data_IF_217006404669
#
_entry.id   IF_217006404669
#
_cell.length_a   1.000
_cell.length_b   1.000
_cell.length_c   1.000
_cell.angle_alpha   90.00
_cell.angle_beta   90.00
_cell.angle_gamma   90.00
#
_symmetry.space_group_name_H-M   'P 1'
#
loop_
_entity.id
_entity.type
_entity.pdbx_description
1 polymer ?
#
# COMPACT_ATOMS: atom_id res chain seq x y z
N UNK A 1 27.63 55.45 -3.40
CA UNK A 1 26.55 55.34 -2.70
C UNK A 1 25.69 54.07 -3.27
N UNK A 2 25.81 53.24 -2.90
CA UNK A 2 24.80 51.94 -3.38
C UNK A 2 24.16 51.44 -2.88
N UNK A 3 22.70 51.69 -2.28
CA UNK A 3 21.59 50.84 -1.15
C UNK A 3 21.70 49.77 -1.70
N UNK A 4 22.25 48.35 -1.10
CA UNK A 4 21.67 47.17 -1.13
C UNK A 4 20.62 46.83 0.09
N UNK A 5 19.53 46.78 -0.33
CA UNK A 5 18.57 46.34 0.86
C UNK A 5 18.47 45.02 0.78
N UNK A 6 18.90 44.16 1.52
CA UNK A 6 18.58 43.14 1.61
C UNK A 6 16.85 42.64 1.97
N UNK A 7 16.34 42.24 1.07
CA UNK A 7 14.93 41.85 1.44
C UNK A 7 15.02 40.92 2.26
N UNK A 8 14.45 40.24 3.42
CA UNK A 8 14.39 38.76 4.19
C UNK A 8 13.25 38.16 3.70
N UNK A 9 13.71 36.97 2.55
CA UNK A 9 12.80 35.86 2.04
C UNK A 9 12.98 35.01 2.33
N UNK A 10 12.38 34.93 3.87
CA UNK A 10 12.17 33.57 4.54
C UNK A 10 10.34 33.49 5.40
N UNK A 11 10.31 34.66 5.12
CA UNK A 11 8.79 35.12 5.74
C UNK A 11 7.33 34.66 5.02
N UNK A 12 7.61 33.87 4.39
CA UNK A 12 6.18 33.27 3.95
C UNK A 12 6.67 31.31 3.71
N UNK A 13 6.26 30.92 4.43
CA UNK A 13 6.77 29.27 4.80
C UNK A 13 5.76 28.64 4.21
N UNK A 14 5.31 28.36 3.25
CA UNK A 14 4.14 27.46 2.55
C UNK A 14 4.60 25.87 2.17
N UNK A 15 4.34 24.99 3.27
CA UNK A 15 5.00 23.89 2.53
C UNK A 15 3.66 23.27 2.39
N UNK A 16 3.01 24.02 1.31
CA UNK A 16 1.81 22.94 0.35
C UNK A 16 1.62 21.85 0.03
N UNK A 17 0.99 20.61 0.27
CA UNK A 17 1.04 19.16 0.02
C UNK A 17 0.84 19.47 -1.49
N UNK A 18 1.96 19.07 -2.39
CA UNK A 18 1.77 19.10 -3.85
C UNK A 18 0.71 18.35 -4.49
N UNK A 19 -0.72 18.22 -4.26
CA UNK A 19 -1.77 17.79 -5.32
C UNK A 19 -1.68 18.39 -6.70
N UNK A 20 -0.51 18.93 -7.14
CA UNK A 20 -0.78 19.86 -8.39
C UNK A 20 -1.59 19.26 -9.55
N UNK A 21 -2.85 19.90 -9.62
CA UNK A 21 -3.81 19.38 -10.94
C UNK A 21 -3.08 20.30 -12.07
N UNK A 22 -2.96 19.60 -13.80
CA UNK A 22 -2.79 20.63 -14.82
C UNK A 22 -4.02 21.61 -14.74
N UNK A 23 -3.61 22.75 -15.48
CA UNK A 23 -4.68 23.63 -15.95
C UNK A 23 -5.23 22.93 -17.23
N UNK A 24 -6.63 23.30 -17.35
CA UNK A 24 -7.02 22.59 -18.46
C UNK A 24 -8.33 21.32 -18.27
N UNK A 25 -8.89 20.82 -17.25
CA UNK A 25 -10.15 19.58 -17.27
C UNK A 25 -11.08 20.58 -17.43
N UNK A 26 -12.02 20.24 -18.52
CA UNK A 26 -13.53 20.74 -18.34
C UNK A 26 -14.48 19.41 -17.57
N UNK A 27 -15.33 20.05 -16.90
CA UNK A 27 -16.45 18.99 -16.03
C UNK A 27 -17.27 18.20 -17.17
N UNK A 28 -17.21 16.91 -16.89
CA UNK A 28 -18.14 15.86 -17.42
C UNK A 28 -18.56 15.02 -15.82
N UNK A 29 -19.29 14.79 -15.61
CA UNK A 29 -19.96 14.45 -14.67
C UNK A 29 -20.29 12.85 -14.19
N UNK A 30 -20.59 12.26 -13.37
CA UNK A 30 -21.48 11.20 -12.79
C UNK A 30 -21.08 10.01 -12.93
N UNK A 31 -21.00 8.93 -11.90
CA UNK A 31 -21.32 7.31 -11.99
C UNK A 31 -20.50 6.30 -12.21
N UNK A 32 -20.61 5.59 -11.06
CA UNK A 32 -19.96 3.83 -11.22
C UNK A 32 -18.54 3.82 -10.58
N UNK A 33 -18.63 3.76 -8.99
CA UNK A 33 -18.96 2.69 -8.14
C UNK A 33 -17.92 1.31 -8.19
N UNK A 34 -18.12 1.25 -6.92
CA UNK A 34 -16.89 -0.24 -6.45
C UNK A 34 -15.11 -0.18 -6.95
N UNK A 35 -14.35 0.20 -5.46
CA UNK A 35 -13.98 -1.41 -4.51
C UNK A 35 -13.29 -2.11 -5.59
N UNK A 36 -12.10 -2.09 -5.21
CA UNK A 36 -11.56 -3.22 -3.99
C UNK A 36 -10.06 -2.77 -3.53
N UNK A 37 -9.92 -3.04 -1.91
CA UNK A 37 -8.70 -3.13 -1.06
C UNK A 37 -8.19 -4.68 -1.30
N UNK A 38 -6.92 -5.21 -1.57
CA UNK A 38 -7.01 -6.49 -1.33
C UNK A 38 -6.17 -6.81 0.07
N UNK A 39 -5.97 -8.07 0.71
CA UNK A 39 -5.75 -8.69 1.46
C UNK A 39 -5.26 -9.64 1.36
N UNK A 40 -3.88 -10.07 1.75
CA UNK A 40 -2.91 -11.18 1.41
C UNK A 40 -3.66 -12.48 2.13
N UNK A 41 -3.22 -13.68 1.50
CA UNK A 41 -3.54 -14.79 1.95
C UNK A 41 -2.06 -15.50 2.63
N UNK A 42 -1.86 -16.28 3.52
CA UNK A 42 -1.08 -16.60 4.12
C UNK A 42 -1.02 -18.48 4.21
N UNK A 43 -0.53 -19.35 3.92
CA UNK A 43 -1.40 -20.70 3.70
C UNK A 43 -0.50 -21.84 4.83
N UNK A 44 -0.17 -23.13 4.19
CA UNK A 44 0.08 -24.07 5.13
C UNK A 44 -1.11 -25.23 5.13
N UNK A 45 -1.39 -26.80 4.75
CA UNK A 45 -0.46 -27.67 4.65
C UNK A 45 -0.87 -28.75 4.86
N UNK A 46 -0.58 -30.20 4.67
CA UNK A 46 -0.07 -31.45 4.47
C UNK A 46 -1.37 -32.05 4.87
N UNK A 47 -1.84 -33.28 4.49
CA UNK A 47 -0.88 -35.21 4.20
C UNK A 47 -2.38 -36.03 4.02
N UNK A 48 -2.70 -37.09 3.40
CA UNK A 48 -1.38 -37.66 2.72
C UNK A 48 -2.34 -39.35 1.87
N UNK A 49 -1.97 -39.31 0.86
CA UNK A 49 -2.51 -41.02 0.52
C UNK A 49 -3.99 -40.92 0.15
N UNK A 50 -4.26 -42.55 -1.00
CA UNK A 50 -3.77 -42.95 -1.98
C UNK A 50 -4.27 -44.20 -2.74
N UNK A 51 -4.28 -44.25 -3.50
CA UNK A 51 -5.09 -45.24 -4.61
C UNK A 51 -6.13 -45.19 -4.71
N UNK A 52 -6.38 -45.76 -6.63
CA UNK A 52 -7.51 -46.35 -7.13
C UNK A 52 -8.26 -47.63 -6.21
N UNK A 53 -9.00 -48.06 -6.69
CA UNK A 53 -9.94 -49.02 -7.97
C UNK A 53 -11.33 -49.39 -7.75
N UNK A 54 -11.81 -49.48 -8.43
CA UNK A 54 -12.60 -51.42 -9.13
C UNK A 54 -14.51 -51.19 -8.82
N UNK A 55 -15.22 -50.67 -9.59
CA UNK A 55 -16.09 -51.23 -10.26
C UNK A 55 -16.87 -52.23 -9.32
N UNK A 56 -18.12 -52.11 -10.29
CA UNK A 56 -19.83 -53.23 -10.03
C UNK A 56 -20.49 -52.76 -9.16
N UNK A 57 -21.82 -52.76 -8.77
CA UNK A 57 -22.77 -53.20 -10.39
C UNK A 57 -24.58 -52.57 -9.84
N UNK A 58 -25.19 -52.33 -10.78
CA UNK A 58 -26.62 -52.21 -10.78
C UNK A 58 -27.39 -52.10 -9.71
N UNK A 59 -28.28 -51.09 -10.13
CA UNK A 59 -29.66 -50.87 -9.02
C UNK A 59 -30.86 -50.08 -9.85
N UNK A 60 -32.11 -50.36 -10.26
CA UNK A 60 -32.85 -49.83 -11.07
C UNK A 60 -33.84 -48.94 -10.12
N UNK A 61 -34.19 -47.68 -11.62
CA UNK A 61 -36.17 -47.44 -11.50
C UNK A 61 -35.93 -45.71 -10.34
N UNK A 62 -35.84 -44.66 -11.44
CA UNK A 62 -37.10 -44.46 -11.74
C UNK A 62 -38.04 -42.90 -10.83
N UNK A 63 -38.28 -42.11 -11.55
CA UNK A 63 -39.33 -41.09 -11.14
C UNK A 63 -39.17 -39.63 -10.25
N UNK A 64 -39.30 -38.81 -10.73
CA UNK A 64 -39.97 -37.81 -11.71
C UNK A 64 -39.78 -36.75 -11.74
N UNK A 65 -39.95 -36.25 -13.71
CA UNK A 65 -39.81 -34.73 -13.49
C UNK A 65 -40.76 -33.99 -13.63
N UNK A 66 -41.24 -32.71 -12.95
CA UNK A 66 -41.88 -32.01 -13.65
C UNK A 66 -41.11 -30.39 -14.23
N UNK A 67 -41.63 -30.19 -14.93
CA UNK A 67 -42.81 -29.80 -16.08
C UNK A 67 -42.98 -28.83 -16.83
N UNK A 68 -43.25 -29.10 -18.13
CA UNK A 68 -43.78 -27.77 -18.93
C UNK A 68 -45.19 -28.50 -19.95
N UNK A 69 -46.07 -27.75 -19.71
CA UNK A 69 -47.65 -27.94 -20.67
C UNK A 69 -46.85 -27.19 -21.84
N UNK A 70 -47.22 -27.67 -22.85
CA UNK A 70 -48.71 -28.19 -23.84
C UNK A 70 -49.55 -27.23 -24.17
N UNK A 71 -49.01 -27.22 -25.61
CA UNK A 71 -50.89 -26.15 -26.39
C UNK A 71 -50.58 -27.28 -27.58
N UNK A 72 -50.70 -28.09 -28.25
CA UNK A 72 -52.58 -28.14 -28.26
C UNK A 72 -52.97 -27.76 -29.20
N UNK A 73 -52.98 -28.21 -30.21
CA UNK A 73 -53.99 -27.95 -31.37
C UNK A 73 -53.76 -29.61 -32.51
N UNK A 74 -54.45 -30.44 -32.01
CA UNK A 74 -54.94 -31.39 -33.56
C UNK A 74 -55.52 -31.26 -33.95
N UNK A 75 -55.26 -31.15 -36.00
CA UNK A 75 -56.16 -31.90 -36.60
C UNK A 75 -55.41 -32.54 -37.88
N UNK A 76 -55.61 -32.98 -38.31
CA UNK A 76 -54.92 -34.35 -39.34
C UNK A 76 -55.28 -35.81 -39.37
N UNK A 77 -56.17 -36.34 -38.94
CA UNK A 77 -56.18 -37.76 -38.56
C UNK A 77 -56.26 -38.50 -39.52
N UNK A 78 -55.21 -39.63 -39.59
CA UNK A 78 -54.84 -40.60 -40.35
C UNK A 78 -55.87 -41.76 -40.28
N UNK A 79 -56.57 -41.39 -41.40
CA UNK A 79 -57.93 -42.49 -41.71
C UNK A 79 -57.43 -43.69 -41.66
N UNK A 80 -57.47 -44.51 -40.89
CA UNK A 80 -58.00 -45.96 -40.94
C UNK A 80 -58.96 -46.46 -41.40
N UNK A 81 -59.53 -47.55 -42.50
CA UNK A 81 -60.17 -48.35 -42.51
C UNK A 81 -59.79 -49.22 -41.44
N UNK A 82 -60.26 -49.57 -40.41
CA UNK A 82 -60.49 -51.06 -39.73
C UNK A 82 -61.31 -52.29 -40.78
N UNK A 83 -60.89 -53.79 -40.73
CA UNK A 83 -61.01 -54.73 -41.28
C UNK A 83 -62.35 -55.11 -40.58
N UNK A 84 -63.61 -54.74 -41.17
CA UNK A 84 -64.96 -55.90 -40.44
C UNK A 84 -65.57 -55.95 -41.47
N UNK A 85 -65.65 -57.10 -42.44
CA UNK A 85 -66.67 -58.16 -42.18
C UNK A 85 -68.26 -57.73 -42.82
N UNK A 86 -68.83 -58.19 -44.10
CA UNK A 86 -69.89 -59.01 -44.31
C UNK A 86 -71.04 -58.15 -44.07
N UNK A 87 -71.53 -57.79 -45.10
CA UNK A 87 -72.89 -58.13 -46.14
C UNK A 87 -73.24 -57.70 -47.38
N UNK A 88 -74.04 -59.03 -48.19
CA UNK A 88 -74.11 -59.58 -49.78
C UNK A 88 -75.25 -58.64 -50.09
N UNK A 89 -74.77 -58.26 -51.14
CA UNK A 89 -75.76 -58.24 -52.59
C UNK A 89 -74.90 -57.85 -53.56
N UNK A 90 -74.89 -58.88 -54.53
CA UNK A 90 -75.11 -59.53 -55.42
C UNK A 90 -76.10 -58.28 -56.60
N UNK A 91 -75.16 -57.75 -57.48
CA UNK A 91 -75.61 -57.80 -58.79
C UNK A 91 -74.81 -58.44 -60.24
N UNK A 92 -75.19 -59.36 -60.67
CA UNK A 92 -74.21 -60.52 -61.33
C UNK A 92 -73.72 -59.81 -62.84
N UNK A 93 -72.98 -58.88 -62.65
CA UNK A 93 -72.07 -58.68 -64.08
C UNK A 93 -70.64 -59.72 -63.89
N UNK A 94 -70.89 -60.97 -64.73
CA UNK A 94 -70.23 -61.61 -65.15
C UNK A 94 -69.05 -61.20 -66.40
N UNK A 95 -68.51 -60.49 -65.83
CA UNK A 95 -67.34 -59.60 -67.35
C UNK A 95 -66.47 -60.27 -66.53
N UNK A 96 -66.18 -61.80 -66.90
CA UNK A 96 -65.03 -62.05 -66.67
C UNK A 96 -63.87 -61.35 -67.09
N UNK A 97 -63.11 -60.93 -66.08
CA UNK A 97 -61.67 -60.26 -66.43
C UNK A 97 -60.94 -61.13 -66.80
N UNK A 98 -60.33 -61.62 -68.33
CA UNK A 98 -59.45 -62.88 -68.99
C UNK A 98 -58.73 -63.29 -67.94
N UNK A 99 -58.53 -64.17 -67.70
CA UNK A 99 -57.29 -64.95 -67.28
C UNK A 99 -55.95 -64.46 -66.85
N UNK A 100 -55.82 -63.93 -68.35
CA UNK A 100 -54.45 -63.18 -68.75
C UNK A 100 -54.31 -61.42 -68.08
N UNK A 101 -55.34 -60.89 -68.31
CA UNK A 101 -55.54 -59.41 -67.41
C UNK A 101 -55.49 -59.61 -65.83
N UNK A 102 -55.54 -60.41 -65.55
CA UNK A 102 -55.51 -60.81 -64.25
C UNK A 102 -54.24 -60.97 -63.84
N UNK A 103 -53.04 -61.93 -64.48
CA UNK A 103 -51.82 -62.33 -64.65
C UNK A 103 -50.79 -60.80 -64.98
N UNK A 104 -51.48 -60.65 -65.98
CA UNK A 104 -50.90 -59.41 -66.04
C UNK A 104 -50.67 -58.25 -65.07
N UNK A 105 -51.86 -58.10 -64.41
CA UNK A 105 -51.95 -57.11 -63.38
C UNK A 105 -50.88 -57.89 -62.07
N UNK A 106 -51.00 -58.87 -62.44
CA UNK A 106 -49.81 -59.78 -60.97
C UNK A 106 -48.72 -59.50 -61.30
N UNK A 107 -48.79 -59.58 -62.27
CA UNK A 107 -46.87 -59.38 -62.77
C UNK A 107 -46.47 -57.85 -63.08
N UNK A 108 -47.30 -56.70 -63.24
CA UNK A 108 -47.10 -55.82 -63.34
C UNK A 108 -46.97 -55.20 -61.87
N UNK A 109 -47.74 -55.91 -60.94
CA UNK A 109 -47.46 -55.63 -59.59
C UNK A 109 -46.28 -56.03 -58.76
N UNK A 110 -45.78 -56.93 -59.74
CA UNK A 110 -44.54 -57.88 -58.81
C UNK A 110 -43.17 -56.95 -59.52
N UNK A 111 -43.43 -56.61 -60.55
CA UNK A 111 -42.65 -55.52 -61.66
C UNK A 111 -42.17 -54.23 -60.13
N UNK A 112 -43.18 -53.71 -60.46
CA UNK A 112 -43.20 -52.45 -59.41
C UNK A 112 -43.15 -52.99 -57.88
N UNK A 113 -42.94 -54.09 -57.40
CA UNK A 113 -42.60 -54.58 -55.75
C UNK A 113 -40.74 -54.46 -56.20
N UNK A 114 -41.04 -54.81 -57.16
CA UNK A 114 -39.10 -54.93 -57.69
C UNK A 114 -38.41 -53.62 -57.88
N UNK A 115 -39.04 -53.01 -58.33
CA UNK A 115 -38.94 -51.35 -58.66
C UNK A 115 -38.61 -50.74 -57.19
N UNK A 116 -39.93 -50.92 -56.33
CA UNK A 116 -39.93 -50.22 -55.30
C UNK A 116 -39.23 -50.35 -54.22
N UNK A 117 -38.14 -51.80 -54.52
CA UNK A 117 -37.03 -52.52 -53.62
C UNK A 117 -35.79 -52.19 -53.86
N UNK A 118 -35.73 -51.59 -55.46
CA UNK A 118 -34.21 -50.90 -55.85
C UNK A 118 -34.56 -49.47 -55.38
N UNK A 119 -35.70 -48.75 -55.71
CA UNK A 119 -35.73 -47.15 -54.86
C UNK A 119 -35.82 -47.32 -53.12
N UNK A 120 -36.02 -47.96 -52.67
CA UNK A 120 -35.99 -47.96 -50.97
C UNK A 120 -34.27 -48.45 -50.66
N UNK A 121 -33.66 -49.79 -51.61
CA UNK A 121 -32.36 -50.00 -51.30
C UNK A 121 -31.67 -48.67 -52.01
N UNK A 122 -31.81 -47.69 -52.90
CA UNK A 122 -31.00 -46.54 -53.28
C UNK A 122 -31.02 -44.98 -52.69
N UNK A 123 -32.54 -45.40 -52.10
CA UNK A 123 -32.63 -44.07 -50.57
C UNK A 123 -32.01 -45.01 -49.45
N UNK A 124 -31.72 -46.18 -49.19
CA UNK A 124 -31.10 -46.36 -47.63
C UNK A 124 -29.78 -45.85 -47.58
N UNK A 125 -29.38 -46.03 -49.03
CA UNK A 125 -27.86 -45.84 -49.22
C UNK A 125 -27.97 -44.56 -49.38
N UNK A 126 -28.54 -43.97 -49.63
CA UNK A 126 -28.49 -42.06 -49.62
C UNK A 126 -28.59 -41.62 -48.54
N UNK A 127 -29.53 -42.61 -47.59
CA UNK A 127 -29.65 -42.15 -45.96
C UNK A 127 -28.51 -42.07 -45.64
N UNK A 128 -27.58 -43.48 -45.62
CA UNK A 128 -26.67 -43.76 -45.02
C UNK A 128 -25.41 -42.61 -45.05
N UNK A 129 -25.31 -42.49 -46.30
CA UNK A 129 -24.13 -41.16 -47.10
C UNK A 129 -24.20 -39.93 -46.10
N UNK A 130 -26.00 -39.81 -46.23
CA UNK A 130 -26.32 -38.43 -45.46
C UNK A 130 -25.68 -38.61 -44.19
N UNK A 131 -26.14 -39.27 -43.10
CA UNK A 131 -25.74 -39.88 -42.28
C UNK A 131 -24.04 -39.79 -41.39
N UNK A 132 -23.28 -40.21 -42.71
CA UNK A 132 -21.97 -40.30 -42.73
C UNK A 132 -21.51 -38.65 -42.76
N UNK A 133 -22.00 -38.43 -43.71
CA UNK A 133 -21.63 -36.91 -43.86
C UNK A 133 -22.05 -36.04 -42.79
N UNK A 134 -23.49 -35.85 -41.62
CA UNK A 134 -23.19 -35.29 -40.86
C UNK A 134 -22.52 -35.49 -39.75
N UNK A 135 -22.20 -37.06 -39.13
CA UNK A 135 -21.03 -37.57 -38.79
C UNK A 135 -19.31 -36.88 -38.75
N UNK A 136 -19.55 -36.28 -39.86
CA UNK A 136 -18.42 -35.18 -40.49
C UNK A 136 -18.21 -34.25 -40.14
N UNK A 137 -19.23 -33.15 -40.27
CA UNK A 137 -19.61 -31.98 -39.91
C UNK A 137 -19.54 -32.20 -38.41
N UNK A 138 -20.77 -33.01 -38.08
CA UNK A 138 -20.42 -32.77 -36.63
C UNK A 138 -19.23 -32.79 -35.90
N UNK A 139 -18.20 -33.74 -36.07
CA UNK A 139 -16.86 -33.81 -35.46
C UNK A 139 -16.03 -32.38 -35.78
N UNK A 140 -16.38 -32.23 -36.83
CA UNK A 140 -15.22 -30.67 -37.87
C UNK A 140 -15.40 -29.75 -36.45
N UNK A 141 -17.20 -29.38 -35.85
CA UNK A 141 -17.55 -28.43 -35.76
C UNK A 141 -17.14 -28.60 -33.79
N UNK A 142 -16.81 -29.82 -33.26
CA UNK A 142 -16.18 -30.07 -31.87
C UNK A 142 -14.62 -29.83 -32.14
N UNK A 143 -14.23 -30.30 -33.10
CA UNK A 143 -12.94 -30.04 -33.47
C UNK A 143 -12.47 -28.14 -33.95
N UNK A 144 -13.50 -27.59 -33.97
CA UNK A 144 -13.51 -26.36 -34.31
C UNK A 144 -13.72 -25.67 -33.53
N UNK A 145 -14.40 -26.19 -32.11
CA UNK A 145 -14.95 -25.56 -30.83
C UNK A 145 -13.76 -25.52 -30.06
N UNK A 146 -13.06 -26.89 -29.75
CA UNK A 146 -12.05 -26.94 -29.23
C UNK A 146 -10.61 -26.02 -29.52
N UNK A 147 -9.83 -26.02 -30.75
CA UNK A 147 -9.32 -24.71 -31.61
C UNK A 147 -9.24 -23.72 -31.25
N UNK A 148 -10.79 -23.10 -31.27
CA UNK A 148 -10.82 -21.77 -31.30
C UNK A 148 -10.80 -21.30 -29.23
N UNK A 149 -11.28 -22.33 -28.75
CA UNK A 149 -11.20 -22.11 -26.88
C UNK A 149 -9.54 -22.48 -27.19
N UNK A 150 -8.61 -22.97 -27.20
CA UNK A 150 -7.34 -23.66 -27.52
C UNK A 150 -6.60 -21.90 -27.56
N UNK A 151 -7.03 -21.56 -28.46
CA UNK A 151 -6.49 -19.91 -29.44
C UNK A 151 -6.75 -18.94 -28.46
N UNK A 152 -7.90 -18.54 -28.08
CA UNK A 152 -8.64 -18.07 -26.99
C UNK A 152 -7.92 -17.90 -25.81
N UNK A 153 -7.29 -18.56 -25.39
CA UNK A 153 -7.14 -19.08 -23.87
C UNK A 153 -5.19 -18.89 -24.35
N UNK A 154 -4.52 -18.95 -25.62
CA UNK A 154 -3.23 -18.40 -25.77
C UNK A 154 -3.28 -16.90 -25.96
N UNK A 155 -4.24 -16.65 -26.47
CA UNK A 155 -4.24 -15.18 -26.48
C UNK A 155 -4.64 -14.70 -25.22
N UNK A 156 -5.06 -15.16 -24.41
CA UNK A 156 -4.98 -14.36 -23.21
C UNK A 156 -4.25 -14.75 -22.53
N UNK A 157 -3.04 -15.59 -22.00
CA UNK A 157 -2.15 -15.88 -21.97
C UNK A 157 -1.01 -14.93 -22.65
N UNK A 158 -0.79 -14.70 -23.45
CA UNK A 158 -0.06 -13.57 -24.61
C UNK A 158 -0.40 -12.46 -23.57
N UNK A 159 -1.80 -11.28 -23.18
CA UNK A 159 -1.73 -10.41 -22.66
C UNK A 159 -1.65 -10.54 -21.52
N UNK A 160 -1.43 -11.28 -20.02
CA UNK A 160 -1.18 -12.19 -19.37
C UNK A 160 -0.02 -11.60 -19.28
N UNK A 161 1.23 -12.29 -19.98
CA UNK A 161 2.02 -12.01 -20.09
C UNK A 161 3.13 -10.89 -20.61
N UNK A 162 2.30 -9.79 -21.84
CA UNK A 162 2.33 -8.48 -21.61
C UNK A 162 2.05 -7.37 -20.55
N UNK A 163 1.26 -7.81 -20.03
CA UNK A 163 0.96 -7.16 -18.53
C UNK A 163 2.36 -7.33 -17.46
N UNK A 164 2.70 -8.14 -17.22
CA UNK A 164 3.72 -8.56 -16.16
C UNK A 164 5.17 -8.44 -16.94
N UNK A 165 5.42 -7.73 -17.96
CA UNK A 165 6.53 -7.67 -19.01
C UNK A 165 6.09 -6.24 -18.22
N UNK A 166 5.91 -5.49 -18.41
CA UNK A 166 5.02 -3.92 -17.91
C UNK A 166 5.50 -3.36 -16.45
N UNK A 167 4.73 -4.94 -15.98
CA UNK A 167 5.31 -4.48 -14.45
C UNK A 167 6.80 -4.97 -14.03
N UNK A 168 7.48 -5.49 -14.77
CA UNK A 168 8.32 -5.68 -14.57
C UNK A 168 9.75 -5.09 -14.71
N UNK A 169 9.10 -4.22 -15.96
CA UNK A 169 10.05 -2.72 -16.57
C UNK A 169 10.12 -1.99 -15.29
N UNK A 170 8.44 -1.67 -14.59
CA UNK A 170 7.91 -0.36 -13.39
C UNK A 170 9.29 -0.70 -12.72
N UNK A 171 8.73 -2.14 -12.11
CA UNK A 171 9.12 -2.21 -10.65
C UNK A 171 10.75 -2.15 -11.32
N UNK A 172 11.66 -2.25 -12.20
CA UNK A 172 13.22 -2.52 -12.75
C UNK A 172 13.52 -1.23 -12.53
N UNK A 173 12.74 -0.26 -13.21
CA UNK A 173 13.08 1.41 -13.00
C UNK A 173 12.49 1.80 -11.52
N UNK A 174 12.03 1.37 -10.86
CA UNK A 174 12.06 1.77 -9.39
C UNK A 174 13.15 1.31 -8.46
N UNK A 175 13.58 -0.16 -8.45
CA UNK A 175 14.85 -0.72 -8.19
C UNK A 175 16.17 0.20 -8.31
N UNK A 176 15.95 0.78 -9.64
CA UNK A 176 17.43 1.38 -10.04
C UNK A 176 17.05 3.20 -9.72
N UNK A 177 16.28 3.34 -9.48
CA UNK A 177 15.89 5.07 -8.84
C UNK A 177 15.86 4.79 -7.38
N UNK A 178 15.55 3.71 -6.56
CA UNK A 178 15.80 3.66 -5.60
C UNK A 178 17.38 3.26 -5.27
N UNK A 179 17.78 3.02 -5.62
CA UNK A 179 19.28 2.59 -5.63
C UNK A 179 20.45 3.65 -5.81
N UNK A 180 20.32 4.76 -6.93
CA UNK A 180 20.67 5.79 -6.52
C UNK A 180 20.66 6.70 -5.96
N UNK A 181 19.05 7.05 -5.52
CA UNK A 181 18.91 7.49 -4.17
C UNK A 181 19.34 6.80 -2.98
N UNK A 182 19.78 5.67 -2.50
CA UNK A 182 20.31 5.13 -1.58
C UNK A 182 21.92 5.70 -1.75
N UNK A 183 22.15 5.64 -2.79
CA UNK A 183 24.12 5.65 -3.14
C UNK A 183 24.53 7.03 -2.77
N UNK A 184 23.12 7.95 -3.51
CA UNK A 184 23.50 9.17 -3.03
C UNK A 184 23.56 9.94 -1.66
N UNK A 185 22.38 8.80 -0.79
CA UNK A 185 22.08 9.60 0.94
C UNK A 185 24.16 8.62 1.68
N UNK A 186 24.54 7.65 0.64
CA UNK A 186 25.39 7.13 1.37
C UNK A 186 26.24 7.74 0.94
N UNK A 187 26.92 8.35 0.40
CA UNK A 187 27.60 9.69 -0.19
C UNK A 187 27.92 10.42 0.73
N UNK A 188 26.50 11.02 0.58
CA UNK A 188 26.69 12.41 1.75
C UNK A 188 26.71 12.55 3.08
N UNK A 189 26.48 11.08 3.77
CA UNK A 189 26.63 11.00 5.47
C UNK A 189 28.15 10.32 5.05
N UNK A 190 28.47 9.84 4.31
CA UNK A 190 30.43 9.63 4.29
C UNK A 190 30.83 10.96 4.17
N UNK A 191 30.88 11.76 3.44
CA UNK A 191 31.29 13.35 3.57
C UNK A 191 30.72 14.09 4.56
N UNK A 192 29.76 13.78 5.40
CA UNK A 192 29.51 14.50 6.64
C UNK A 192 30.01 13.93 7.44
N UNK A 193 30.39 12.44 7.95
CA UNK A 193 31.14 12.24 8.82
C UNK A 193 32.72 12.15 8.77
N UNK A 194 33.06 12.47 7.32
CA UNK A 194 34.42 12.60 7.42
C UNK A 194 35.09 14.19 7.52
N UNK A 195 34.08 15.25 7.34
CA UNK A 195 33.90 16.10 7.86
C UNK A 195 34.17 15.92 9.17
N UNK A 196 32.89 15.69 9.66
CA UNK A 196 33.49 16.29 11.29
C UNK A 196 34.44 15.21 12.28
N UNK A 197 35.12 13.98 11.93
CA UNK A 197 36.10 13.54 11.75
C UNK A 197 37.44 14.43 12.13
N UNK A 198 37.62 15.50 10.64
CA UNK A 198 38.36 16.18 10.72
C UNK A 198 38.19 17.06 11.53
N UNK A 199 37.23 18.07 11.61
CA UNK A 199 36.89 18.89 12.61
C UNK A 199 37.06 18.30 14.09
N UNK A 200 36.96 17.03 14.58
CA UNK A 200 37.04 16.57 16.01
C UNK A 200 39.03 16.86 15.62
N UNK A 201 39.50 16.05 14.96
CA UNK A 201 41.25 15.68 15.05
C UNK A 201 41.06 17.42 15.19
N UNK A 202 40.89 18.61 14.47
CA UNK A 202 41.54 19.99 14.88
C UNK A 202 41.14 20.42 16.19
N UNK A 203 40.46 20.01 16.69
CA UNK A 203 39.58 20.66 17.91
C UNK A 203 40.39 19.90 19.05
N UNK A 204 40.43 18.49 19.06
CA UNK A 204 41.54 17.84 19.63
C UNK A 204 43.21 18.19 19.84
N UNK A 205 43.62 18.60 18.45
CA UNK A 205 44.95 19.23 18.83
C UNK A 205 44.92 20.91 19.38
N UNK A 206 44.25 21.68 18.88
CA UNK A 206 43.65 22.55 19.72
C UNK A 206 43.28 22.68 21.11
N UNK A 207 42.62 22.15 21.83
CA UNK A 207 42.65 21.56 23.36
C UNK A 207 43.62 21.01 23.70
N UNK A 208 44.69 20.76 22.99
CA UNK A 208 46.40 19.99 23.36
C UNK A 208 47.04 21.02 23.78
N UNK A 209 47.30 22.05 22.82
CA UNK A 209 48.13 22.97 22.52
C UNK A 209 47.44 24.34 23.60
N UNK A 210 45.82 24.16 23.71
CA UNK A 210 45.75 25.48 24.95
C UNK A 210 45.80 24.36 26.42
N UNK A 211 46.01 23.40 26.10
CA UNK A 211 46.28 22.67 27.56
C UNK A 211 47.77 23.00 27.84
N UNK A 212 48.85 22.96 26.99
CA UNK A 212 50.39 23.22 26.93
C UNK A 212 50.64 24.66 27.27
N UNK A 213 49.77 25.99 26.59
CA UNK A 213 49.40 27.03 26.97
C UNK A 213 49.31 27.49 28.56
N UNK A 214 48.25 26.59 28.99
CA UNK A 214 47.89 26.90 30.37
C UNK A 214 48.72 26.21 31.23
N UNK A 215 49.60 25.51 30.97
CA UNK A 215 50.68 24.70 31.78
C UNK A 215 51.79 25.32 31.77
N UNK A 216 52.03 26.47 30.86
CA UNK A 216 53.50 27.46 31.09
C UNK A 216 53.10 28.57 31.52
N UNK A 217 51.93 28.87 31.41
CA UNK A 217 51.57 30.40 32.38
C UNK A 217 51.47 29.85 33.56
N UNK A 218 50.99 28.77 34.23
CA UNK A 218 50.68 28.37 35.62
C UNK A 218 52.43 28.13 36.34
N UNK A 219 53.42 27.53 35.17
CA UNK A 219 54.54 27.63 35.69
C UNK A 219 55.38 29.35 36.15
N UNK A 220 54.98 29.88 34.81
CA UNK A 220 55.37 31.72 34.85
C UNK A 220 55.12 32.28 35.90
N UNK A 221 54.13 31.85 36.13
CA UNK A 221 53.05 32.75 37.12
C UNK A 221 53.49 31.39 38.78
N UNK A 222 53.83 31.00 39.07
CA UNK A 222 54.45 30.64 40.16
C UNK A 222 55.76 30.89 40.29
N UNK A 223 56.42 31.02 38.80
CA UNK A 223 57.75 31.83 39.27
C UNK A 223 57.76 33.12 39.68
N UNK A 224 56.90 34.04 38.68
CA UNK A 224 56.63 35.47 39.31
C UNK A 224 56.14 35.19 40.60
N UNK A 225 55.47 34.90 40.96
CA UNK A 225 55.07 34.72 42.65
C UNK A 225 56.38 34.41 43.62
N UNK A 226 56.96 33.63 42.94
CA UNK A 226 58.55 33.27 43.95
C UNK A 226 58.94 34.11 43.99
N UNK A 227 59.77 34.83 42.63
CA UNK A 227 60.15 36.36 42.71
C UNK A 227 59.79 37.22 43.57
N UNK A 228 58.42 37.94 43.86
CA UNK A 228 57.96 38.34 44.66
C UNK A 228 58.02 38.32 45.91
N UNK A 229 58.13 37.07 46.49
CA UNK A 229 58.12 36.43 47.55
C UNK A 229 59.55 37.02 48.09
N UNK A 230 60.43 36.58 47.03
CA UNK A 230 62.22 36.94 47.18
C UNK A 230 62.23 38.38 47.26
N UNK A 231 61.93 39.01 46.64
CA UNK A 231 61.71 40.38 46.57
C UNK A 231 61.18 41.13 47.78
N UNK A 232 59.73 40.30 48.71
CA UNK A 232 59.43 40.92 49.68
C UNK A 232 60.89 41.11 51.00
N UNK A 233 61.29 39.76 50.68
CA UNK A 233 61.83 39.07 52.15
C UNK A 233 63.18 40.27 51.92
N UNK A 234 63.69 40.65 50.88
CA UNK A 234 64.73 41.62 50.90
C UNK A 234 64.44 43.34 51.34
N UNK A 235 63.13 43.71 51.87
CA UNK A 235 63.07 44.83 52.24
C UNK A 235 62.92 44.63 54.12
N UNK A 236 63.01 46.23 54.37
CA UNK A 236 62.63 46.28 55.86
C UNK A 236 61.46 45.96 56.20
N UNK A 237 61.62 45.15 57.19
CA UNK A 237 59.92 44.66 58.28
C UNK A 237 59.05 45.84 58.12
N UNK A 238 59.20 47.01 58.48
CA UNK A 238 58.29 47.93 58.65
C UNK A 238 57.53 48.04 56.83
N UNK A 239 58.30 47.88 55.84
CA UNK A 239 57.86 48.09 54.08
C UNK A 239 57.15 46.89 53.89
N UNK A 240 58.15 45.70 54.35
CA UNK A 240 57.11 44.22 54.38
C UNK A 240 56.17 43.98 54.94
N UNK A 241 55.86 44.40 55.73
CA UNK A 241 54.04 44.42 56.97
C UNK A 241 53.53 45.39 56.24
N UNK A 242 53.80 46.73 55.79
CA UNK A 242 52.79 47.71 55.06
C UNK A 242 52.03 47.18 53.73
N UNK A 243 53.10 46.41 52.89
CA UNK A 243 52.78 45.86 51.56
C UNK A 243 51.87 44.69 52.24
N UNK A 244 52.14 43.72 52.66
CA UNK A 244 51.49 42.52 53.10
C UNK A 244 49.69 42.68 53.37
N UNK A 245 49.89 43.67 54.70
CA UNK A 245 48.64 44.74 54.96
C UNK A 245 47.87 44.92 54.01
N UNK A 246 48.27 45.95 52.74
CA UNK A 246 47.82 46.52 51.62
C UNK A 246 47.35 45.21 50.37
N UNK A 247 48.07 43.84 50.37
CA UNK A 247 47.50 43.03 49.45
C UNK A 247 46.60 42.19 50.20
N UNK A 248 46.52 41.97 51.59
CA UNK A 248 45.36 41.21 52.16
C UNK A 248 43.65 41.87 51.51
N UNK A 249 43.92 43.11 51.83
CA UNK A 249 42.76 44.12 51.61
C UNK A 249 41.79 43.52 50.34
N UNK A 250 42.55 43.63 49.23
CA UNK A 250 41.91 43.12 47.95
C UNK A 250 41.11 41.62 47.92
N UNK A 251 41.62 40.90 48.74
CA UNK A 251 40.89 39.96 48.62
C UNK A 251 39.65 39.56 49.65
N UNK A 252 38.52 40.97 50.27
CA UNK A 252 37.52 40.43 50.83
C UNK A 252 36.38 41.47 50.46
N UNK A 253 37.02 42.64 49.83
CA UNK A 253 35.81 43.45 48.95
C UNK A 253 35.53 42.97 47.63
N UNK A 254 35.91 42.37 46.80
CA UNK A 254 35.55 41.72 45.46
C UNK A 254 35.15 40.16 45.53
N UNK A 255 34.36 39.84 46.46
CA UNK A 255 33.44 38.46 46.23
C UNK A 255 32.66 38.21 45.52
N UNK A 256 31.57 39.37 45.13
CA UNK A 256 30.12 39.17 45.17
C UNK A 256 30.72 40.04 43.37
N UNK A 257 31.27 40.23 42.50
CA UNK A 257 31.52 40.72 41.57
C UNK A 257 31.73 40.08 40.58
N UNK A 258 30.76 39.40 39.59
CA UNK A 258 31.31 38.19 38.38
C UNK A 258 32.20 39.15 37.68
N UNK A 259 33.08 38.15 36.80
CA UNK A 259 34.29 38.93 35.89
C UNK A 259 33.41 39.60 34.76
N UNK A 260 32.64 39.38 34.41
CA UNK A 260 31.13 40.03 33.26
C UNK A 260 31.18 41.50 34.02
N UNK A 261 30.82 41.35 35.12
CA UNK A 261 30.43 42.85 35.95
C UNK A 261 32.06 43.92 35.64
N UNK A 262 32.67 42.97 36.32
CA UNK A 262 34.03 44.00 36.19
C UNK A 262 34.87 44.38 34.65
N UNK A 263 34.41 43.11 33.51
CA UNK A 263 34.82 43.93 32.08
C UNK A 263 33.84 45.06 32.12
N UNK A 264 32.48 44.94 32.35
CA UNK A 264 31.79 46.09 32.01
C UNK A 264 32.09 47.18 32.92
N UNK A 265 31.84 47.41 33.72
CA UNK A 265 32.45 48.69 34.95
C UNK A 265 34.16 48.89 34.21
N UNK A 266 35.19 48.19 33.84
CA UNK A 266 36.44 48.64 32.97
C UNK A 266 36.36 49.22 31.45
N UNK A 267 34.84 48.94 30.29
CA UNK A 267 34.78 49.47 29.93
C UNK A 267 34.18 50.78 29.52
N UNK A 268 34.13 51.78 30.70
CA UNK A 268 33.79 53.42 31.13
C UNK A 268 35.55 54.14 30.98
N UNK A 269 35.13 54.94 29.58
CA UNK A 269 36.17 55.95 29.52
C UNK A 269 36.27 57.36 30.56
N UNK A 270 35.09 57.35 31.52
CA UNK A 270 34.51 58.41 31.79
C UNK A 270 35.91 58.53 32.95
N UNK A 271 36.12 59.49 33.45
CA UNK A 271 37.36 59.79 34.66
C UNK A 271 36.35 59.81 35.75
N UNK A 272 36.09 58.89 36.75
CA UNK A 272 35.60 59.25 37.90
C UNK A 272 36.93 59.10 38.86
N UNK A 273 36.32 60.48 39.90
CA UNK A 273 37.47 60.41 40.96
C UNK A 273 37.42 59.46 41.95
N UNK A 274 38.96 59.12 42.41
CA UNK A 274 38.63 58.45 43.51
C UNK A 274 38.44 56.84 43.40
N UNK A 275 38.85 56.46 42.18
CA UNK A 275 38.83 54.85 42.02
C UNK A 275 37.24 54.29 41.88
N UNK A 276 36.42 54.90 42.16
CA UNK A 276 34.83 54.48 42.25
C UNK A 276 34.85 53.98 40.74
N UNK A 277 33.95 53.30 40.48
CA UNK A 277 33.55 52.94 38.68
C UNK A 277 32.28 54.14 38.35
N UNK A 278 32.60 54.84 37.08
CA UNK A 278 31.36 55.74 36.57
C UNK A 278 30.40 55.48 37.04
N UNK A 279 29.11 56.33 37.10
CA UNK A 279 27.89 56.12 37.02
C UNK A 279 27.09 55.83 35.55
N UNK A 280 27.79 55.68 34.60
CA UNK A 280 27.19 55.47 33.76
C UNK A 280 27.66 53.72 33.39
N UNK A 281 29.17 53.68 34.01
CA UNK A 281 29.57 52.06 34.39
C UNK A 281 28.82 50.81 35.10
N UNK A 282 28.68 51.52 36.23
CA UNK A 282 27.43 50.95 37.31
C UNK A 282 25.95 50.98 37.16
N UNK A 283 25.22 51.68 36.05
CA UNK A 283 24.12 51.43 34.75
C UNK A 283 24.15 50.42 34.04
N UNK A 284 25.33 49.97 33.27
CA UNK A 284 25.75 49.38 32.10
C UNK A 284 25.86 47.91 32.41
N UNK A 285 26.25 47.91 33.55
CA UNK A 285 26.61 46.72 34.38
C UNK A 285 25.62 46.27 34.84
N UNK A 286 25.10 46.32 35.94
CA UNK A 286 22.98 46.20 36.14
C UNK A 286 22.43 46.13 34.82
N UNK A 287 22.24 46.87 33.72
CA UNK A 287 21.27 46.49 32.60
C UNK A 287 21.98 45.52 31.83
N UNK A 288 23.18 45.22 31.99
CA UNK A 288 23.76 43.74 31.08
C UNK A 288 23.87 42.54 32.15
N UNK A 289 23.50 43.06 33.36
CA UNK A 289 23.02 41.74 34.63
C UNK A 289 21.91 41.37 33.99
N UNK A 290 21.02 42.65 33.83
CA UNK A 290 19.24 42.22 33.35
C UNK A 290 19.02 41.39 32.20
N UNK A 291 19.89 41.82 30.95
CA UNK A 291 19.79 41.75 29.68
C UNK A 291 20.21 40.09 29.76
N UNK A 292 21.20 39.40 30.61
CA UNK A 292 21.26 38.17 31.25
C UNK A 292 20.60 37.25 31.83
N UNK A 293 20.17 37.57 32.39
CA UNK A 293 18.61 36.91 33.52
C UNK A 293 17.88 36.89 32.35
N UNK A 294 17.12 37.55 31.60
CA UNK A 294 16.31 37.88 30.46
C UNK A 294 16.40 36.97 29.52
N UNK A 295 17.73 37.02 28.95
CA UNK A 295 17.92 36.08 28.19
C UNK A 295 18.00 34.24 28.71
N UNK A 296 18.48 34.17 29.44
CA UNK A 296 18.45 32.86 30.32
C UNK A 296 16.77 32.48 30.43
N UNK A 297 15.85 33.12 31.17
CA UNK A 297 14.47 33.30 31.12
C UNK A 297 13.96 32.75 29.58
N UNK A 298 14.62 33.82 28.79
CA UNK A 298 14.11 33.48 27.23
C UNK A 298 14.07 31.99 26.52
N UNK A 299 15.22 31.64 27.06
CA UNK A 299 16.26 30.16 26.66
C UNK A 299 15.41 29.26 27.05
N UNK A 300 14.99 29.64 28.64
CA UNK A 300 13.83 28.43 29.16
C UNK A 300 12.96 28.97 29.02
N UNK A 301 12.13 29.84 28.66
CA UNK A 301 10.86 29.64 27.89
C UNK A 301 10.73 28.76 26.54
N UNK A 302 11.59 29.08 25.61
CA UNK A 302 12.10 28.23 24.46
C UNK A 302 12.00 26.65 24.52
N UNK A 303 12.22 26.26 25.03
CA UNK A 303 12.53 24.71 25.91
C UNK A 303 11.11 24.48 26.16
N UNK A 304 10.60 24.86 26.85
CA UNK A 304 9.45 24.74 28.04
C UNK A 304 8.48 25.14 26.90
N UNK A 305 8.72 26.19 25.64
CA UNK A 305 7.58 25.81 24.20
C UNK A 305 7.22 24.63 23.67
N UNK A 306 9.03 24.12 23.45
CA UNK A 306 9.25 22.98 22.28
C UNK A 306 8.60 21.52 23.17
N UNK A 307 8.81 21.77 24.34
CA UNK A 307 8.55 20.38 25.10
C UNK A 307 7.22 20.13 24.90
N UNK A 308 6.52 21.61 25.32
CA UNK A 308 4.36 21.31 25.61
C UNK A 308 4.29 21.58 23.74
N UNK A 309 5.37 21.81 22.51
CA UNK A 309 5.18 20.96 21.48
C UNK A 309 5.10 19.27 21.31
N UNK A 310 5.96 19.29 21.50
CA UNK A 310 6.69 17.55 21.46
C UNK A 310 5.11 16.92 22.11
N UNK A 311 4.82 17.22 23.27
CA UNK A 311 3.59 16.54 24.36
C UNK A 311 2.56 16.81 23.26
N UNK A 312 1.88 17.73 23.13
CA UNK A 312 0.71 17.93 22.29
C UNK A 312 0.75 17.02 20.86
N UNK A 313 1.79 16.71 20.39
CA UNK A 313 2.24 15.49 19.14
C UNK A 313 1.97 14.25 19.88
N UNK A 314 2.50 13.96 20.81
CA UNK A 314 2.23 12.70 21.56
C UNK A 314 0.98 12.37 22.15
N UNK A 315 0.34 13.67 22.43
CA UNK A 315 -1.36 13.53 22.76
C UNK A 315 -2.38 13.41 21.44
N UNK A 316 -1.84 13.94 20.34
CA UNK A 316 -2.47 13.88 19.12
C UNK A 316 -2.28 12.49 18.49
N UNK A 317 -0.92 12.10 18.57
CA UNK A 317 -0.72 10.38 17.86
C UNK A 317 -1.34 9.32 18.57
N UNK A 318 -1.38 9.32 20.28
CA UNK A 318 -2.05 8.84 20.62
C UNK A 318 -3.48 8.56 20.96
N UNK A 319 -4.16 9.96 20.70
CA UNK A 319 -5.31 9.97 20.32
C UNK A 319 -5.97 9.13 18.68
N UNK A 320 -5.02 9.71 17.64
CA UNK A 320 -5.68 8.79 16.80
C UNK A 320 -5.13 7.34 16.65
N UNK A 321 -4.36 7.15 16.94
CA UNK A 321 -4.13 5.56 17.61
C UNK A 321 -5.24 5.37 18.09
N UNK A 322 -5.40 5.64 18.85
CA UNK A 322 -7.40 4.87 20.01
C UNK A 322 -8.27 5.00 18.63
N UNK A 323 -8.54 6.35 17.98
CA UNK A 323 -9.39 6.05 17.00
C UNK A 323 -9.10 5.06 16.63
N UNK A 324 -8.15 4.67 15.44
CA UNK A 324 -7.66 3.68 14.63
C UNK A 324 -8.63 3.02 15.53
N UNK A 325 -7.88 2.03 16.58
CA UNK A 325 -7.93 1.04 17.21
C UNK A 325 -10.08 0.38 17.50
N UNK A 326 -10.80 1.97 17.93
CA UNK A 326 -11.83 1.84 18.29
C UNK A 326 -12.63 1.12 17.01
N UNK A 327 -11.75 1.80 15.56
CA UNK A 327 -12.87 2.14 14.73
C UNK A 327 -12.47 0.16 13.94
N UNK A 328 -11.08 0.33 14.30
CA UNK A 328 -11.06 -1.37 14.06
C UNK A 328 -11.80 -2.73 14.56
N UNK A 329 -12.32 -2.00 16.33
CA UNK A 329 -13.23 -2.90 16.79
C UNK A 329 -14.57 -3.01 16.36
N UNK A 330 -14.62 -1.48 16.05
CA UNK A 330 -15.85 -1.54 15.68
C UNK A 330 -16.68 -2.15 14.35
N UNK A 331 -15.71 -2.00 13.13
CA UNK A 331 -15.73 -3.00 11.61
C UNK A 331 -16.04 -4.87 12.41
N UNK A 332 -14.62 -5.04 13.08
CA UNK A 332 -15.00 -6.75 13.89
C UNK A 332 -16.54 -6.82 14.01
N UNK A 333 -16.95 -6.06 15.07
CA UNK A 333 -17.82 -5.84 15.80
C UNK A 333 -19.53 -5.90 14.76
N UNK A 334 -19.15 -5.10 13.84
CA UNK A 334 -20.04 -5.08 12.24
C UNK A 334 -20.12 -6.66 11.74
N UNK A 335 -18.96 -7.08 11.42
CA UNK A 335 -18.81 -8.05 11.04
C UNK A 335 -19.05 -9.81 11.37
N UNK A 336 -19.08 -9.30 13.08
CA UNK A 336 -19.55 -10.54 13.89
C UNK A 336 -21.01 -10.66 14.08
N UNK A 337 -21.67 -9.23 13.91
CA UNK A 337 -23.09 -9.12 13.74
C UNK A 337 -23.31 -9.67 12.36
N UNK A 338 -23.19 -8.85 10.95
CA UNK A 338 -23.39 -9.34 10.31
C UNK A 338 -23.47 -10.85 9.79
N UNK A 339 -22.68 -11.51 10.06
CA UNK A 339 -22.38 -13.49 10.34
C UNK A 339 -23.33 -13.52 11.20
N UNK A 340 -23.57 -13.78 12.76
CA UNK A 340 -24.36 -13.64 13.25
C UNK A 340 -26.18 -13.55 12.75
N UNK A 341 -26.52 -12.66 12.20
CA UNK A 341 -27.91 -12.28 11.08
C UNK A 341 -27.61 -13.41 9.92
N UNK A 342 -26.73 -13.77 9.32
CA UNK A 342 -27.11 -14.79 8.28
C UNK A 342 -26.80 -16.37 8.85
N UNK A 343 -26.10 -16.65 9.93
CA UNK A 343 -26.11 -18.08 10.62
C UNK A 343 -27.11 -17.79 11.55
N UNK A 344 -28.19 -16.98 11.97
CA UNK A 344 -29.88 -16.95 12.30
C UNK A 344 -30.80 -16.96 11.37
N UNK A 345 -30.50 -16.52 10.20
CA UNK A 345 -31.50 -16.75 8.83
C UNK A 345 -31.54 -17.92 8.57
N UNK A 346 -30.03 -18.68 8.21
CA UNK A 346 -29.76 -19.89 7.79
C UNK A 346 -30.56 -21.17 8.83
N UNK A 347 -30.41 -21.07 9.83
CA UNK A 347 -31.02 -22.10 11.11
C UNK A 347 -32.38 -21.69 11.17
N UNK A 348 -32.95 -20.42 10.88
CA UNK A 348 -34.53 -20.49 10.90
C UNK A 348 -34.87 -20.56 9.39
N UNK A 349 -34.31 -20.65 8.12
CA UNK A 349 -34.55 -21.49 6.73
C UNK A 349 -34.54 -23.21 7.64
N UNK A 350 -34.02 -23.88 8.11
CA UNK A 350 -33.54 -25.10 8.40
C UNK A 350 -34.71 -25.71 8.99
N UNK A 351 -35.28 -24.73 10.32
CA UNK A 351 -36.35 -24.66 11.13
C UNK A 351 -37.52 -24.86 10.63
N UNK A 352 -37.04 -23.70 9.66
CA UNK A 352 -38.76 -24.05 8.75
C UNK A 352 -39.20 -25.61 7.75
N UNK A 353 -38.07 -26.10 6.88
CA UNK A 353 -38.17 -27.04 6.63
C UNK A 353 -38.06 -28.38 6.81
N UNK A 354 -37.84 -28.51 8.11
CA UNK A 354 -38.16 -29.99 8.93
C UNK A 354 -39.40 -29.75 9.70
N UNK A 355 -40.44 -28.54 9.34
CA UNK A 355 -41.69 -28.61 9.93
C UNK A 355 -42.92 -28.89 9.23
N UNK A 356 -43.06 -30.37 8.60
CA UNK A 356 -44.32 -30.71 7.68
C UNK A 356 -44.55 -31.89 7.86
#
# INVERSE_FOLDING_TARGET
KMEEAEEDDMACGDLGNGLGRRPGGVYEGENLQNCYSFKSRKGCGKTCHSLLSAKRVEGSDAATLPGSKQNSFYNGSLKKPVTSSTRQRSCESNTEVPNEVLKQQLQEALEEVDILKVELEVSQRQLEGKDEALRILQSMAVFDKATSHTKAMLQKTEEEKRTLEKEINILQWEIEFDQDRFKNMEDTWTEKYDRLYCENAALKEALKMRTEEVKTFKAENAMLNQQCLEFLAMLDVKQQKAILENMSLNKSDITDVTGLELAVLGACSCCASGGQPCPCAKMAAVTRKQLLHLKQEGENLKKSKDEAYIMADAFRIAFEQQLMQRKDQALRLAEMIKIKKETRFINWRCLKDDGN
#
